data_IF_049737938907
#
_entry.id   IF_049737938907
#
_cell.length_a   1.000
_cell.length_b   1.000
_cell.length_c   1.000
_cell.angle_alpha   90.00
_cell.angle_beta   90.00
_cell.angle_gamma   90.00
#
_symmetry.space_group_name_H-M   'P 1'
#
loop_
_entity.id
_entity.type
_entity.pdbx_description
1 polymer ?
#
# COMPACT_ATOMS: atom_id res chain seq x y z
N UNK A 1 12.03 -38.68 3.69
CA UNK A 1 11.34 -38.07 4.44
C UNK A 1 11.39 -37.25 5.53
N UNK A 2 11.57 -35.94 5.60
CA UNK A 2 11.80 -35.46 6.57
C UNK A 2 10.64 -35.13 7.33
N UNK A 3 10.89 -35.15 8.67
CA UNK A 3 9.93 -34.87 9.49
C UNK A 3 9.48 -33.30 10.15
N UNK A 4 8.75 -33.15 9.74
CA UNK A 4 8.29 -31.63 9.93
C UNK A 4 8.16 -31.61 11.52
N UNK A 5 8.65 -30.71 11.63
CA UNK A 5 8.57 -30.26 13.13
C UNK A 5 6.93 -29.14 13.03
N UNK A 6 6.13 -29.31 13.66
CA UNK A 6 5.15 -28.23 13.30
C UNK A 6 4.14 -28.86 14.61
N UNK A 7 2.97 -27.80 15.08
CA UNK A 7 2.22 -28.56 16.24
C UNK A 7 1.78 -29.79 16.00
N UNK A 8 1.42 -30.23 15.23
CA UNK A 8 0.25 -31.94 14.79
C UNK A 8 1.72 -32.42 14.51
N UNK A 9 2.94 -32.67 14.69
CA UNK A 9 3.81 -33.40 14.99
C UNK A 9 5.65 -33.04 15.65
N UNK A 10 5.18 -32.58 16.88
CA UNK A 10 5.92 -32.25 17.72
C UNK A 10 7.07 -33.24 18.71
N UNK A 11 7.06 -34.30 18.08
CA UNK A 11 8.15 -35.45 17.99
C UNK A 11 9.20 -34.88 17.13
N UNK A 12 8.82 -34.28 16.18
CA UNK A 12 9.75 -33.72 15.42
C UNK A 12 10.58 -32.75 15.68
N UNK A 13 10.54 -31.92 16.83
CA UNK A 13 11.21 -30.38 16.94
C UNK A 13 12.32 -31.18 17.71
N UNK A 14 13.11 -30.34 17.68
CA UNK A 14 14.89 -30.25 18.03
C UNK A 14 15.16 -28.93 18.87
N UNK A 15 15.57 -28.69 19.94
CA UNK A 15 15.50 -27.43 20.67
C UNK A 15 16.92 -26.83 19.62
N UNK A 16 17.88 -27.75 19.03
CA UNK A 16 18.64 -27.02 18.24
C UNK A 16 18.66 -26.65 16.90
N UNK A 17 17.34 -25.59 16.66
CA UNK A 17 16.71 -24.96 15.43
C UNK A 17 16.73 -25.70 14.19
N UNK A 18 18.85 -25.17 14.03
CA UNK A 18 19.48 -25.28 13.19
C UNK A 18 19.34 -26.56 12.27
N UNK A 19 18.80 -27.85 12.96
CA UNK A 19 18.88 -29.02 12.86
C UNK A 19 17.25 -29.72 12.21
N UNK A 20 16.47 -28.25 12.68
CA UNK A 20 15.37 -29.01 12.54
C UNK A 20 15.28 -29.43 10.75
N UNK A 21 14.29 -30.71 11.07
CA UNK A 21 13.77 -31.15 9.67
C UNK A 21 12.75 -30.48 9.16
N UNK A 22 12.65 -29.52 8.95
CA UNK A 22 11.24 -29.08 8.15
C UNK A 22 11.61 -29.03 6.64
N UNK A 23 10.45 -28.97 6.21
CA UNK A 23 9.48 -28.80 4.41
C UNK A 23 9.14 -27.11 4.53
N UNK A 24 9.39 -26.15 4.83
CA UNK A 24 8.79 -25.21 5.11
C UNK A 24 8.47 -24.49 3.76
N UNK A 25 7.47 -24.15 2.75
CA UNK A 25 7.42 -23.48 1.84
C UNK A 25 7.28 -21.54 2.20
N UNK A 26 8.72 -21.41 2.59
CA UNK A 26 8.46 -19.62 3.34
C UNK A 26 7.72 -18.67 2.41
N UNK A 27 7.46 -18.93 1.64
CA UNK A 27 6.91 -17.81 0.32
C UNK A 27 5.00 -17.92 0.90
N UNK A 28 4.57 -19.31 0.87
CA UNK A 28 3.35 -19.56 0.91
C UNK A 28 3.11 -19.52 2.68
N UNK A 29 3.83 -19.18 3.64
CA UNK A 29 3.67 -18.91 4.85
C UNK A 29 3.85 -17.10 5.00
N UNK A 30 4.54 -16.68 4.40
CA UNK A 30 4.40 -15.14 4.48
C UNK A 30 3.55 -14.48 3.67
N UNK A 31 3.07 -14.80 2.17
CA UNK A 31 2.59 -14.28 1.64
C UNK A 31 1.10 -14.96 1.28
N UNK A 32 -0.09 -14.10 1.38
CA UNK A 32 -1.64 -14.33 0.86
C UNK A 32 -1.20 -14.74 -0.34
N UNK A 33 -1.91 -15.50 -1.41
CA UNK A 33 -2.38 -15.80 -2.63
C UNK A 33 -2.88 -14.88 -3.20
N UNK A 34 -4.04 -14.04 -2.69
CA UNK A 34 -4.59 -13.26 -3.33
C UNK A 34 -5.25 -12.57 -2.61
N UNK A 35 -5.41 -10.80 -2.70
CA UNK A 35 -5.71 -9.69 -1.78
C UNK A 35 -6.66 -9.04 -2.36
N UNK A 36 -7.90 -8.62 -1.32
CA UNK A 36 -8.87 -7.78 -1.90
C UNK A 36 -8.31 -5.85 -2.39
N UNK A 37 -8.83 -5.48 -3.52
CA UNK A 37 -8.43 -3.95 -3.52
C UNK A 37 -9.55 -4.02 -4.20
N UNK A 38 -10.18 -2.62 -3.52
CA UNK A 38 -11.29 -1.64 -4.09
C UNK A 38 -10.70 -0.16 -4.61
N UNK A 39 -11.57 0.29 -5.82
CA UNK A 39 -11.42 1.04 -6.49
C UNK A 39 -12.57 2.36 -6.24
N UNK A 40 -13.40 3.17 -5.95
CA UNK A 40 -14.65 4.11 -6.08
C UNK A 40 -13.78 5.00 -7.08
N UNK A 41 -15.01 6.03 -8.01
CA UNK A 41 -14.45 7.22 -8.31
C UNK A 41 -16.18 7.63 -8.58
N UNK A 42 -15.68 8.92 -8.64
CA UNK A 42 -17.38 9.62 -8.58
C UNK A 42 -16.49 11.10 -9.29
N UNK A 43 -17.62 11.37 -9.77
CA UNK A 43 -17.35 13.06 -10.76
C UNK A 43 -18.60 13.39 -11.12
N UNK A 44 -18.68 14.85 -11.42
CA UNK A 44 -19.41 15.51 -11.23
C UNK A 44 -19.14 16.71 -12.23
N UNK A 45 -19.71 17.55 -13.19
CA UNK A 45 -19.48 18.46 -14.44
C UNK A 45 -20.73 19.32 -14.81
N UNK A 46 -20.49 20.77 -14.82
CA UNK A 46 -21.77 21.11 -15.07
C UNK A 46 -21.13 22.94 -15.81
N UNK A 47 -22.04 23.49 -16.02
CA UNK A 47 -21.68 24.97 -16.55
C UNK A 47 -22.71 25.39 -17.22
N UNK A 48 -22.26 26.97 -18.18
CA UNK A 48 -23.15 27.33 -18.81
C UNK A 48 -22.29 27.81 -20.38
N UNK A 49 -22.55 28.90 -20.94
CA UNK A 49 -21.61 29.62 -21.84
C UNK A 49 -20.64 29.81 -21.41
N UNK A 50 -20.57 30.68 -20.50
CA UNK A 50 -19.17 31.76 -19.42
C UNK A 50 -18.91 30.95 -18.39
N UNK A 51 -19.22 29.76 -18.08
CA UNK A 51 -18.59 28.87 -16.31
C UNK A 51 -19.04 27.59 -16.76
N UNK A 52 -18.08 27.13 -16.32
CA UNK A 52 -17.44 25.60 -16.25
C UNK A 52 -16.98 25.05 -15.29
N UNK A 53 -17.43 24.05 -14.53
CA UNK A 53 -17.00 23.26 -13.37
C UNK A 53 -16.46 21.97 -13.77
N UNK A 54 -16.01 21.09 -12.77
CA UNK A 54 -15.79 19.96 -12.71
C UNK A 54 -15.44 19.26 -11.13
N UNK A 55 -15.65 18.39 -10.70
CA UNK A 55 -14.83 17.90 -9.28
C UNK A 55 -15.00 16.46 -9.66
N UNK A 56 -13.93 16.00 -9.22
CA UNK A 56 -13.96 14.25 -8.78
C UNK A 56 -13.45 14.00 -7.75
N UNK A 57 -13.70 13.02 -6.88
CA UNK A 57 -12.86 12.11 -5.77
C UNK A 57 -13.09 10.84 -6.40
N UNK A 58 -11.65 10.12 -6.11
CA UNK A 58 -11.16 8.90 -6.01
C UNK A 58 -10.64 7.74 -5.04
N UNK A 59 -10.95 7.29 -4.09
CA UNK A 59 -10.76 6.49 -3.35
C UNK A 59 -10.66 5.36 -4.07
N UNK A 60 -9.28 4.77 -3.39
CA UNK A 60 -8.55 3.30 -3.50
C UNK A 60 -8.42 2.80 -2.26
N UNK A 61 -8.32 1.96 -1.52
CA UNK A 61 -7.92 0.91 -0.82
C UNK A 61 -7.61 -0.28 -1.36
N UNK A 62 -6.50 -1.07 -0.95
CA UNK A 62 -5.57 -1.67 -1.21
C UNK A 62 -4.81 -2.50 -0.44
N UNK A 63 -5.57 -3.45 0.23
CA UNK A 63 -5.04 -4.51 1.40
C UNK A 63 -3.54 -5.12 0.80
N UNK A 64 -2.78 -5.47 1.70
CA UNK A 64 -1.20 -5.91 1.70
C UNK A 64 -1.39 -7.62 1.45
N UNK A 65 -0.68 -7.58 1.00
CA UNK A 65 -0.06 -9.15 0.61
C UNK A 65 0.97 -10.32 2.16
N UNK A 66 1.12 -9.22 3.02
CA UNK A 66 1.92 -10.27 4.27
C UNK A 66 0.70 -10.69 4.50
N UNK A 67 0.59 -12.36 5.30
CA UNK A 67 -0.06 -12.80 6.31
C UNK A 67 0.12 -12.79 7.19
N UNK A 68 1.71 -12.54 7.84
CA UNK A 68 2.39 -12.08 8.88
C UNK A 68 2.21 -10.66 9.33
N UNK A 69 1.81 -9.50 10.40
CA UNK A 69 1.78 -8.91 10.09
C UNK A 69 1.00 -7.91 9.23
N UNK A 70 0.71 -6.22 9.30
CA UNK A 70 -0.36 -5.88 8.69
C UNK A 70 0.72 -5.07 7.37
N UNK A 71 -0.24 -5.14 6.04
CA UNK A 71 0.61 -3.84 5.19
C UNK A 71 -0.85 -3.67 4.70
N UNK A 72 -0.45 -2.61 3.87
CA UNK A 72 -1.48 -2.51 3.12
C UNK A 72 -1.51 -0.71 2.41
N UNK A 73 -2.35 0.11 1.74
CA UNK A 73 -2.51 1.38 1.68
C UNK A 73 -3.84 1.80 1.04
N UNK A 74 -4.40 3.47 1.77
CA UNK A 74 -5.59 3.61 0.86
C UNK A 74 -4.95 5.06 0.32
N UNK A 75 -6.06 5.17 -0.38
CA UNK A 75 -5.22 6.72 -1.20
C UNK A 75 -6.89 7.37 -1.46
N UNK A 76 -6.76 8.88 -1.39
CA UNK A 76 -7.47 9.67 -1.76
C UNK A 76 -7.23 10.80 -2.52
N UNK A 77 -7.89 11.04 -3.79
CA UNK A 77 -7.56 12.10 -4.57
C UNK A 77 -9.07 13.08 -4.99
N UNK A 78 -8.22 13.84 -4.72
CA UNK A 78 -10.02 14.95 -4.98
C UNK A 78 -9.60 16.02 -5.87
N UNK A 79 -10.17 16.51 -7.30
CA UNK A 79 -9.48 17.52 -8.28
C UNK A 79 -10.64 18.46 -8.05
N UNK A 80 -10.82 19.74 -8.33
CA UNK A 80 -11.90 20.71 -8.68
C UNK A 80 -10.89 21.40 -9.71
N UNK A 81 -11.84 21.74 -10.55
CA UNK A 81 -11.39 22.59 -12.13
C UNK A 81 -12.76 23.75 -11.81
N UNK A 82 -12.32 24.81 -12.47
CA UNK A 82 -13.32 25.86 -12.69
C UNK A 82 -12.69 26.86 -13.58
N UNK A 83 -13.62 27.01 -14.71
CA UNK A 83 -13.05 27.96 -16.00
C UNK A 83 -14.42 28.89 -15.65
N UNK A 84 -14.20 30.17 -16.06
CA UNK A 84 -15.11 31.29 -16.18
C UNK A 84 -14.85 32.27 -17.08
N UNK A 85 -15.56 32.73 -17.94
CA UNK A 85 -15.27 34.15 -19.10
C UNK A 85 -15.69 35.19 -17.59
N UNK A 86 -14.54 35.93 -17.57
CA UNK A 86 -15.00 36.78 -16.43
C UNK A 86 -15.67 38.01 -17.41
N UNK A 87 -15.00 38.42 -18.34
CA UNK A 87 -15.36 39.33 -19.66
C UNK A 87 -15.28 38.69 -21.04
N UNK A 88 -15.42 39.78 -22.04
CA UNK A 88 -15.48 38.69 -23.94
C UNK A 88 -13.89 38.83 -23.77
N UNK A 89 -12.99 39.51 -23.14
CA UNK A 89 -11.42 39.71 -23.68
C UNK A 89 -10.83 38.98 -22.00
N UNK A 90 -11.24 38.57 -21.06
CA UNK A 90 -10.86 37.91 -19.66
C UNK A 90 -11.14 36.41 -19.53
N UNK A 91 -10.31 35.36 -19.25
CA UNK A 91 -10.71 33.86 -18.92
C UNK A 91 -10.05 33.94 -17.62
N UNK A 92 -10.86 33.39 -16.52
CA UNK A 92 -9.91 33.12 -15.52
C UNK A 92 -10.11 31.20 -15.21
N UNK A 93 -8.97 30.36 -15.05
CA UNK A 93 -8.93 28.57 -14.97
C UNK A 93 -8.64 28.77 -13.44
N UNK A 94 -8.92 28.08 -13.09
CA UNK A 94 -8.32 27.68 -11.41
C UNK A 94 -8.53 25.72 -11.73
N UNK A 95 -7.60 25.68 -10.74
CA UNK A 95 -7.56 23.98 -10.92
C UNK A 95 -6.51 23.75 -9.48
N UNK A 96 -7.41 23.05 -8.73
CA UNK A 96 -6.97 22.58 -6.91
C UNK A 96 -6.96 20.88 -7.35
N UNK A 97 -6.10 19.91 -6.78
CA UNK A 97 -5.70 18.71 -6.59
C UNK A 97 -5.43 18.19 -5.24
N UNK A 98 -5.88 17.44 -5.00
CA UNK A 98 -5.11 16.72 -3.10
C UNK A 98 -5.26 15.56 -3.29
N UNK A 99 -3.86 14.97 -2.73
CA UNK A 99 -3.67 13.47 -3.08
C UNK A 99 -3.63 13.29 -1.38
N UNK A 100 -3.97 12.24 -0.98
CA UNK A 100 -3.26 11.32 0.25
C UNK A 100 -3.22 10.34 0.09
N UNK A 101 -2.13 9.88 0.22
CA UNK A 101 -1.63 8.41 0.40
C UNK A 101 -1.03 7.82 2.23
N UNK A 102 -2.18 6.92 2.29
CA UNK A 102 -1.56 6.16 3.56
C UNK A 102 -1.15 4.66 3.54
N UNK A 103 0.17 4.56 4.07
CA UNK A 103 0.72 3.48 3.45
C UNK A 103 1.22 3.04 5.25
N UNK A 104 0.77 1.94 5.35
CA UNK A 104 1.29 1.30 6.47
C UNK A 104 2.06 -0.20 6.12
N UNK A 105 2.93 -0.75 6.83
CA UNK A 105 3.12 -1.91 6.82
C UNK A 105 4.41 -2.15 8.03
N UNK A 106 4.84 -3.37 8.35
CA UNK A 106 5.56 -4.15 9.53
C UNK A 106 6.70 -3.26 9.17
N UNK A 107 7.39 -2.70 10.76
CA UNK A 107 8.81 -1.75 10.67
C UNK A 107 9.89 -2.09 10.23
N UNK A 108 9.84 -3.19 10.05
CA UNK A 108 11.06 -4.58 9.89
C UNK A 108 11.00 -5.27 8.42
N UNK A 109 9.71 -4.86 7.70
CA UNK A 109 9.63 -5.46 6.05
C UNK A 109 10.58 -4.21 5.59
N UNK A 110 11.72 -4.43 5.43
CA UNK A 110 12.66 -3.76 4.28
C UNK A 110 14.15 -4.54 3.81
N UNK A 111 14.57 -3.68 3.05
CA UNK A 111 15.95 -4.34 2.74
C UNK A 111 16.55 -5.08 3.55
N UNK A 112 16.80 -5.27 4.64
CA UNK A 112 17.76 -6.16 5.57
C UNK A 112 16.62 -7.27 5.75
N UNK A 113 15.43 -7.36 6.17
CA UNK A 113 14.19 -8.43 6.19
C UNK A 113 14.69 -9.46 5.04
N UNK A 114 14.62 -8.65 3.81
CA UNK A 114 14.97 -9.79 2.67
C UNK A 114 15.92 -9.96 2.30
N UNK A 115 17.24 -9.35 2.58
CA UNK A 115 18.35 -10.31 2.87
C UNK A 115 18.60 -11.51 3.54
N UNK A 116 18.17 -10.84 4.96
CA UNK A 116 18.01 -12.15 5.55
C UNK A 116 17.89 -13.28 5.62
N UNK A 117 15.90 -12.71 4.95
CA UNK A 117 15.51 -14.04 4.28
C UNK A 117 16.11 -14.80 2.91
N UNK A 118 16.65 -13.87 1.84
CA UNK A 118 17.48 -14.83 1.26
C UNK A 118 18.75 -15.85 1.45
N UNK A 119 19.08 -15.38 2.74
CA UNK A 119 20.65 -15.57 2.97
C UNK A 119 20.57 -16.67 4.29
N UNK A 120 19.56 -17.01 5.25
CA UNK A 120 19.63 -17.44 6.33
C UNK A 120 18.27 -18.09 6.66
N UNK A 121 17.70 -17.93 5.90
CA UNK A 121 16.09 -18.85 5.49
C UNK A 121 16.07 -20.19 4.47
N UNK A 122 16.53 -21.17 5.42
CA UNK A 122 17.08 -22.81 4.44
C UNK A 122 15.31 -23.38 4.64
N UNK A 123 14.98 -24.00 4.15
CA UNK A 123 13.81 -24.69 3.87
C UNK A 123 13.43 -25.63 5.11
N UNK A 124 14.62 -26.24 5.32
CA UNK A 124 14.69 -26.87 6.36
C UNK A 124 14.46 -26.60 8.30
N UNK A 125 14.45 -25.27 8.41
CA UNK A 125 13.87 -24.49 9.43
C UNK A 125 12.34 -24.24 9.64
N UNK A 126 11.64 -24.53 10.73
CA UNK A 126 10.11 -24.72 10.46
C UNK A 126 9.93 -23.56 10.75
N UNK A 127 8.40 -22.72 10.19
CA UNK A 127 7.79 -21.54 10.64
C UNK A 127 7.62 -21.36 11.85
N UNK A 128 7.08 -22.50 12.07
CA UNK A 128 6.21 -22.49 13.82
C UNK A 128 7.33 -23.78 14.78
N UNK A 129 6.95 -23.13 15.92
CA UNK A 129 6.99 -23.97 17.28
C UNK A 129 5.94 -25.24 17.33
N UNK A 130 6.13 -26.03 18.48
CA UNK A 130 5.27 -27.52 18.43
C UNK A 130 4.24 -26.58 19.11
N UNK A 131 3.84 -25.48 19.56
CA UNK A 131 3.28 -24.66 20.45
C UNK A 131 2.50 -23.68 19.48
N UNK A 132 2.91 -24.16 18.53
CA UNK A 132 2.46 -22.37 17.12
C UNK A 132 2.70 -21.61 17.05
N UNK A 133 3.42 -20.81 18.03
CA UNK A 133 4.19 -19.46 17.65
C UNK A 133 5.57 -19.67 16.74
N UNK A 134 5.17 -18.20 16.38
CA UNK A 134 6.28 -17.82 14.85
C UNK A 134 7.11 -18.08 16.02
N UNK A 135 8.47 -18.98 14.89
CA UNK A 135 9.75 -19.28 15.23
C UNK A 135 10.73 -18.49 14.48
N UNK A 136 10.75 -19.16 13.24
CA UNK A 136 11.97 -18.76 11.85
C UNK A 136 11.39 -17.32 11.15
N UNK A 137 12.57 -17.63 10.61
CA UNK A 137 13.18 -16.69 9.38
C UNK A 137 12.41 -15.09 9.77
N UNK A 138 12.82 -14.78 11.05
CA UNK A 138 13.19 -13.70 11.67
C UNK A 138 11.28 -12.76 11.25
N UNK A 139 10.23 -13.92 11.11
CA UNK A 139 9.16 -13.47 10.76
C UNK A 139 8.59 -13.16 12.34
N UNK A 140 8.56 -13.63 13.64
CA UNK A 140 8.33 -12.45 14.61
C UNK A 140 8.39 -11.35 14.34
N UNK A 141 9.88 -10.56 14.08
CA UNK A 141 9.82 -9.43 13.83
C UNK A 141 8.78 -8.40 13.22
N UNK A 142 8.10 -9.32 12.00
CA UNK A 142 6.90 -8.61 11.30
C UNK A 142 5.58 -8.50 12.24
N UNK A 143 5.68 -9.78 13.21
CA UNK A 143 4.33 -9.33 14.10
C UNK A 143 4.71 -8.80 15.09
N UNK A 144 5.51 -8.52 15.72
CA UNK A 144 6.28 -8.00 17.12
C UNK A 144 7.11 -6.56 16.88
N UNK A 145 7.30 -6.58 15.81
CA UNK A 145 8.37 -5.32 15.60
C UNK A 145 8.35 -3.98 15.30
N UNK A 146 6.64 -3.94 15.44
CA UNK A 146 6.16 -2.70 15.27
C UNK A 146 5.78 -2.34 14.14
N UNK A 147 4.79 -1.26 13.80
CA UNK A 147 3.95 -0.65 12.50
C UNK A 147 4.53 0.57 12.21
N UNK A 148 5.19 0.78 10.88
CA UNK A 148 5.26 1.94 10.54
C UNK A 148 4.38 2.65 9.21
N UNK A 149 3.56 3.60 9.86
CA UNK A 149 2.77 4.60 8.92
C UNK A 149 3.33 5.63 8.68
N UNK A 150 3.10 5.41 7.20
CA UNK A 150 3.32 7.11 6.16
C UNK A 150 2.11 7.71 5.70
N UNK A 151 1.54 9.10 6.00
CA UNK A 151 0.93 9.14 5.58
C UNK A 151 1.61 10.55 4.53
N UNK A 152 1.19 10.45 3.23
CA UNK A 152 1.81 11.39 2.60
C UNK A 152 0.48 12.30 2.02
N UNK A 153 0.67 13.22 2.03
CA UNK A 153 -0.41 14.86 1.38
C UNK A 153 0.55 15.36 0.46
N UNK A 154 -0.17 15.69 -0.70
CA UNK A 154 0.21 16.04 -1.80
C UNK A 154 -0.90 17.28 -2.24
N UNK A 155 -0.87 18.88 -2.63
CA UNK A 155 -1.63 19.52 -2.94
C UNK A 155 -1.30 20.60 -4.27
N UNK A 156 -2.17 21.11 -5.04
CA UNK A 156 -1.63 21.37 -6.41
C UNK A 156 -2.10 22.04 -6.68
N UNK A 157 -2.13 23.60 -6.54
CA UNK A 157 -2.78 24.74 -7.13
C UNK A 157 -2.15 25.60 -8.49
N UNK A 158 -3.14 25.94 -9.08
CA UNK A 158 -3.00 26.53 -10.49
C UNK A 158 -4.19 27.60 -10.89
N UNK A 159 -3.73 28.83 -11.05
CA UNK A 159 -4.47 29.64 -11.62
C UNK A 159 -4.22 30.64 -12.65
N UNK A 160 -5.03 31.05 -13.66
CA UNK A 160 -3.86 31.37 -14.85
C UNK A 160 -5.39 32.29 -15.59
N UNK A 161 -4.79 33.20 -15.37
CA UNK A 161 -5.51 34.55 -16.02
C UNK A 161 -5.43 34.46 -17.73
N UNK A 162 -6.19 34.96 -18.56
CA UNK A 162 -6.03 34.60 -19.53
C UNK A 162 -6.56 35.74 -20.52
N UNK A 163 -5.84 36.75 -21.01
CA UNK A 163 -6.13 38.07 -21.39
C UNK A 163 -5.86 37.95 -23.24
N UNK A 164 -7.20 38.28 -24.49
CA UNK A 164 -7.35 38.32 -25.08
C UNK A 164 -8.11 39.85 -25.31
N UNK A 165 -7.32 40.76 -24.79
CA UNK A 165 -7.77 42.41 -25.96
C UNK A 165 -8.72 43.07 -27.06
N UNK A 166 -7.88 42.25 -28.06
CA UNK A 166 -7.75 41.89 -29.17
C UNK A 166 -8.29 40.50 -30.06
N UNK A 167 -9.79 40.28 -30.32
CA UNK A 167 -10.20 39.23 -30.89
C UNK A 167 -9.35 38.19 -32.01
N UNK A 168 -8.69 36.93 -31.72
CA UNK A 168 -7.99 36.25 -33.36
C UNK A 168 -6.28 37.40 -33.45
N UNK A 169 -5.66 37.91 -31.72
CA UNK A 169 -4.18 38.33 -31.50
C UNK A 169 -3.60 37.23 -31.40
#
# INVERSE_FOLDING_TARGET
AGMDPSPSNPAAWNDVWQYAYGNTDIYGELYKSTVFSQEHNVSVSGGSEKMTYYGSFNYLDQGGLLKIGEDGMKRYNATGKFTSELTDWLKFNFTARFTRNDVWRPRKFNDTFYRMFGRQNWPNIPMYDPSGNIFGYNAVELEQGGQRDVQTDRHYYQAALIFEPIKNW
#
